data_IF_299125424546
#
_entry.id   IF_299125424546
#
_cell.length_a   1.000
_cell.length_b   1.000
_cell.length_c   1.000
_cell.angle_alpha   90.00
_cell.angle_beta   90.00
_cell.angle_gamma   90.00
#
_symmetry.space_group_name_H-M   'P 1'
#
loop_
_entity.id
_entity.type
_entity.pdbx_description
1 polymer ?
#
# COMPACT_ATOMS: atom_id res chain seq x y z
N UNK A 1 -14.18 -3.68 16.62
CA UNK A 1 -12.80 -4.35 15.58
C UNK A 1 -13.19 -5.49 15.46
N UNK A 2 -13.26 -6.23 14.21
CA UNK A 2 -14.02 -7.22 14.16
C UNK A 2 -12.45 -8.08 13.05
N UNK A 3 -12.17 -7.34 12.29
CA UNK A 3 -11.42 -8.30 11.50
C UNK A 3 -9.67 -7.32 11.69
N UNK A 4 -9.73 -6.25 11.89
CA UNK A 4 -7.80 -5.37 12.44
C UNK A 4 -7.78 -5.27 13.82
N UNK A 5 -7.34 -6.43 14.55
CA UNK A 5 -6.75 -6.33 15.86
C UNK A 5 -5.47 -6.09 16.35
N UNK A 6 -5.09 -5.43 17.33
CA UNK A 6 -3.54 -5.66 17.82
C UNK A 6 -2.73 -4.49 16.97
N UNK A 7 -3.47 -3.80 16.41
CA UNK A 7 -2.43 -2.81 15.57
C UNK A 7 -2.21 -1.30 16.81
N UNK A 8 -0.77 -1.16 16.72
CA UNK A 8 -0.55 -0.22 17.77
C UNK A 8 0.05 0.95 16.57
N UNK A 9 0.43 0.63 15.15
CA UNK A 9 0.98 1.97 13.98
C UNK A 9 0.57 1.32 12.73
N UNK A 10 0.94 2.08 12.15
CA UNK A 10 0.46 2.34 10.69
C UNK A 10 0.97 1.56 9.56
N UNK A 11 2.11 0.88 9.98
CA UNK A 11 2.33 -0.37 9.31
C UNK A 11 1.82 -1.48 9.79
N UNK A 12 1.38 -1.92 11.17
CA UNK A 12 0.93 -3.04 11.73
C UNK A 12 -0.31 -2.95 10.82
N UNK A 13 -0.73 -1.52 10.67
CA UNK A 13 -2.19 -1.59 10.24
C UNK A 13 -2.48 -1.94 8.71
N UNK A 14 -1.39 -1.65 7.89
CA UNK A 14 -1.24 -1.76 6.11
C UNK A 14 -0.92 -3.48 6.20
N UNK A 15 0.12 -4.02 7.47
CA UNK A 15 -0.01 -5.21 7.18
C UNK A 15 -1.24 -6.22 7.41
N UNK A 16 -1.86 -6.04 8.65
CA UNK A 16 -2.72 -6.95 8.69
C UNK A 16 -4.12 -6.67 7.23
N UNK A 17 -3.86 -5.26 7.04
CA UNK A 17 -5.19 -4.78 6.20
C UNK A 17 -5.11 -5.94 4.71
N UNK A 18 -3.46 -5.51 4.25
CA UNK A 18 -2.88 -6.16 3.22
C UNK A 18 -3.40 -8.23 3.45
N UNK A 19 -3.00 -9.00 4.75
CA UNK A 19 -3.06 -9.85 4.96
C UNK A 19 -4.86 -10.31 4.92
N UNK A 20 -5.77 -9.60 5.08
CA UNK A 20 -7.50 -9.89 5.24
C UNK A 20 -7.80 -9.70 4.14
N UNK A 21 -7.06 -8.44 2.87
CA UNK A 21 -7.44 -7.96 2.14
C UNK A 21 -7.40 -9.21 1.06
N UNK A 22 -5.99 -9.97 0.97
CA UNK A 22 -5.89 -11.27 -0.28
C UNK A 22 -6.78 -12.31 0.50
N UNK A 23 -6.88 -12.65 1.66
CA UNK A 23 -7.88 -13.53 2.39
C UNK A 23 -9.55 -13.05 1.56
N UNK A 24 -10.00 -12.13 1.63
CA UNK A 24 -11.51 -11.62 2.00
C UNK A 24 -11.77 -11.21 0.73
N UNK A 25 -10.87 -10.77 -0.78
CA UNK A 25 -11.08 -10.55 -1.81
C UNK A 25 -11.91 -11.81 -2.99
N UNK A 26 -12.58 -10.91 -3.53
CA UNK A 26 -13.39 -12.54 -3.99
C UNK A 26 -12.68 -13.28 -5.45
N UNK A 27 -11.30 -12.55 -6.10
CA UNK A 27 -10.72 -13.06 -6.81
C UNK A 27 -10.38 -13.93 -5.78
N UNK A 28 -9.87 -14.25 -4.69
CA UNK A 28 -8.95 -15.07 -4.02
C UNK A 28 -10.26 -15.89 -2.92
N UNK A 29 -11.32 -15.58 -3.29
CA UNK A 29 -12.57 -16.76 -2.59
C UNK A 29 -13.16 -15.86 -1.47
N UNK A 30 -13.07 -14.57 -1.62
CA UNK A 30 -14.05 -13.96 -0.52
C UNK A 30 -14.84 -13.17 -1.02
N UNK A 31 -15.45 -12.38 -0.35
CA UNK A 31 -16.75 -11.59 -0.64
C UNK A 31 -16.41 -10.36 -0.73
N UNK A 32 -17.77 -9.05 -1.50
CA UNK A 32 -17.18 -7.96 -1.92
C UNK A 32 -17.57 -6.97 -0.35
N UNK A 33 -18.75 -7.70 0.25
CA UNK A 33 -19.12 -7.01 1.42
C UNK A 33 -18.13 -7.34 2.58
N UNK A 34 -17.45 -8.59 2.53
CA UNK A 34 -16.63 -8.45 3.60
C UNK A 34 -15.42 -7.88 3.15
N UNK A 35 -15.08 -7.80 1.81
CA UNK A 35 -13.86 -6.29 2.02
C UNK A 35 -14.10 -4.97 1.99
N UNK A 36 -15.76 -4.55 1.88
CA UNK A 36 -16.51 -3.57 2.32
C UNK A 36 -16.10 -3.07 3.51
N UNK A 37 -16.39 -4.04 4.69
CA UNK A 37 -16.59 -4.20 5.69
C UNK A 37 -14.79 -3.36 6.45
N UNK A 38 -13.70 -4.43 6.03
CA UNK A 38 -12.66 -4.44 6.00
C UNK A 38 -12.25 -3.16 5.65
N UNK A 39 -12.65 -2.03 4.65
CA UNK A 39 -12.10 -1.09 3.78
C UNK A 39 -12.52 -0.34 4.69
N UNK A 40 -13.44 0.03 5.60
CA UNK A 40 -13.92 0.59 6.54
C UNK A 40 -13.39 0.65 7.93
N UNK A 41 -13.38 -0.16 8.37
CA UNK A 41 -12.18 -0.32 9.74
C UNK A 41 -11.11 -0.03 9.50
N UNK A 42 -10.31 -0.36 7.65
CA UNK A 42 -8.83 0.16 7.76
C UNK A 42 -8.89 1.92 8.04
N UNK A 43 -10.09 2.08 7.57
CA UNK A 43 -9.94 3.92 7.19
C UNK A 43 -10.37 4.33 8.53
N UNK A 44 -11.13 3.87 9.51
CA UNK A 44 -11.31 4.33 11.07
C UNK A 44 -9.97 4.16 11.54
N UNK A 45 -9.13 3.02 11.73
CA UNK A 45 -7.91 2.99 12.06
C UNK A 45 -6.90 3.68 12.03
N UNK A 46 -7.17 3.82 10.31
CA UNK A 46 -5.58 4.86 9.56
C UNK A 46 -5.94 6.06 10.09
N UNK A 47 -7.09 6.76 10.03
CA UNK A 47 -7.40 8.14 10.72
C UNK A 47 -6.32 8.15 11.81
N UNK A 48 -6.58 7.45 13.35
CA UNK A 48 -6.02 7.39 14.27
C UNK A 48 -4.90 6.86 14.34
N UNK A 49 -4.35 6.04 13.15
CA UNK A 49 -3.02 5.53 13.47
C UNK A 49 -1.75 6.88 11.95
N UNK A 50 -2.69 7.66 11.49
CA UNK A 50 -1.63 8.05 10.34
C UNK A 50 -0.56 8.77 10.99
N UNK A 51 -0.46 9.37 11.93
CA UNK A 51 0.62 9.94 12.11
C UNK A 51 1.65 9.28 13.26
N UNK A 52 1.11 8.14 13.48
CA UNK A 52 1.90 6.82 14.46
C UNK A 52 2.88 5.92 13.70
N UNK A 53 3.69 6.09 13.69
CA UNK A 53 4.99 5.46 13.06
C UNK A 53 5.84 4.42 13.94
N UNK A 54 6.22 3.16 14.14
CA UNK A 54 7.17 2.34 14.86
C UNK A 54 8.69 2.24 13.72
N UNK A 55 9.51 2.94 14.51
CA UNK A 55 11.11 2.51 14.18
C UNK A 55 11.35 1.00 14.10
N UNK A 56 12.75 0.78 13.88
CA UNK A 56 13.17 -0.40 14.06
C UNK A 56 13.54 -1.04 15.25
N UNK A 57 13.97 0.16 16.12
CA UNK A 57 14.27 0.13 17.42
C UNK A 57 13.02 0.01 18.54
N UNK A 58 11.74 -0.18 17.71
CA UNK A 58 10.59 -0.30 18.36
C UNK A 58 10.37 0.74 18.82
N UNK A 59 10.33 1.84 18.99
CA UNK A 59 9.96 3.53 19.36
C UNK A 59 9.00 3.91 18.28
N UNK A 60 8.24 4.20 18.89
CA UNK A 60 7.20 4.96 18.10
C UNK A 60 6.99 6.65 18.01
N UNK A 61 7.04 7.13 17.00
CA UNK A 61 7.51 8.32 16.74
C UNK A 61 6.08 8.99 15.94
N UNK A 62 6.21 10.40 16.11
CA UNK A 62 5.02 10.99 14.94
C UNK A 62 5.61 11.63 13.83
N UNK A 63 4.92 11.26 12.65
CA UNK A 63 5.10 11.73 11.33
C UNK A 63 4.34 12.36 10.42
N UNK A 64 4.03 13.62 9.66
CA UNK A 64 3.25 13.73 8.92
C UNK A 64 3.34 12.83 7.67
N UNK A 65 2.41 12.13 6.96
CA UNK A 65 2.11 11.60 6.10
C UNK A 65 1.00 12.14 4.93
N UNK A 66 1.21 12.18 4.06
CA UNK A 66 0.16 12.69 2.80
C UNK A 66 -0.05 11.15 2.30
N UNK A 67 0.09 10.28 2.68
CA UNK A 67 -0.53 9.14 2.01
C UNK A 67 -2.26 9.14 2.75
N UNK A 68 -2.59 9.12 1.86
CA UNK A 68 -4.63 8.38 2.59
C UNK A 68 -4.79 7.01 2.24
N UNK A 69 -5.79 6.65 3.43
CA UNK A 69 -6.12 5.23 3.20
C UNK A 69 -7.07 5.03 1.44
N UNK A 70 -7.48 5.76 0.95
CA UNK A 70 -7.42 5.31 -0.50
C UNK A 70 -6.68 4.98 -1.21
N UNK A 71 -5.56 5.86 -1.22
CA UNK A 71 -4.38 5.26 -2.19
C UNK A 71 -3.82 4.29 -2.28
N UNK A 72 -3.39 3.62 -0.57
CA UNK A 72 -3.21 2.41 -0.60
C UNK A 72 -4.08 1.29 -0.86
N UNK A 73 -5.92 1.31 -0.87
CA UNK A 73 -6.15 0.57 -1.06
C UNK A 73 -6.61 0.17 -2.70
N UNK A 74 -6.22 1.40 -3.86
CA UNK A 74 -5.83 1.12 -4.69
C UNK A 74 -5.00 0.35 -5.24
N UNK A 75 -3.70 1.13 -4.87
CA UNK A 75 -2.90 0.55 -5.07
C UNK A 75 -2.84 -1.56 -4.90
N UNK A 76 -3.52 -2.05 -3.57
CA UNK A 76 -3.18 -3.19 -3.14
C UNK A 76 -4.37 -3.82 -4.31
N UNK A 77 -5.71 -3.20 -4.58
CA UNK A 77 -6.92 -3.65 -5.60
C UNK A 77 -6.08 -3.88 -6.89
N UNK A 78 -5.29 -3.00 -7.50
CA UNK A 78 -4.53 -2.80 -8.16
C UNK A 78 -3.63 -4.56 -8.61
N UNK A 79 -3.15 -4.50 -7.36
CA UNK A 79 -1.65 -5.66 -7.61
C UNK A 79 -2.94 -7.05 -7.45
N UNK A 80 -3.89 -6.88 -6.94
CA UNK A 80 -4.88 -8.37 -6.95
C UNK A 80 -5.36 -8.48 -8.17
N UNK A 81 -5.53 -7.33 -8.77
CA UNK A 81 -6.42 -7.61 -10.47
C UNK A 81 -4.69 -7.81 -11.50
N UNK A 82 -3.63 -7.56 -10.79
CA UNK A 82 -2.99 -8.39 -11.77
C UNK A 82 -2.64 -9.74 -11.70
N UNK A 83 -3.10 -10.88 -10.85
CA UNK A 83 -3.20 -11.97 -10.27
C UNK A 83 -2.14 -13.03 -10.24
N UNK A 84 -0.84 -11.96 -9.69
CA UNK A 84 0.62 -12.23 -10.29
C UNK A 84 0.68 -13.59 -9.13
N UNK A 85 1.16 -14.56 -9.60
CA UNK A 85 1.18 -16.40 -9.27
C UNK A 85 2.88 -16.26 -9.07
N UNK A 86 3.24 -16.62 -7.57
CA UNK A 86 4.57 -16.41 -7.11
C UNK A 86 5.19 -14.85 -7.05
N UNK A 87 4.41 -14.36 -6.62
CA UNK A 87 4.48 -13.04 -5.98
C UNK A 87 4.15 -12.81 -4.46
N UNK A 88 5.43 -12.57 -3.82
CA UNK A 88 5.51 -12.00 -2.24
C UNK A 88 5.17 -10.63 -2.30
N UNK A 89 4.05 -9.75 -1.73
CA UNK A 89 3.90 -8.48 -1.05
C UNK A 89 4.08 -8.50 0.36
N UNK A 90 5.17 -7.72 0.51
CA UNK A 90 5.69 -7.31 1.94
C UNK A 90 5.58 -5.84 1.78
N UNK A 91 4.81 -5.19 3.33
CA UNK A 91 4.80 -4.08 3.39
C UNK A 91 5.69 -3.36 4.57
N UNK A 92 6.90 -2.53 4.25
CA UNK A 92 7.69 -1.56 5.30
C UNK A 92 7.53 -0.09 5.22
N UNK A 93 7.22 0.44 6.06
CA UNK A 93 6.52 1.47 6.32
C UNK A 93 5.58 2.54 5.51
N UNK A 94 6.13 3.02 4.43
CA UNK A 94 5.36 3.69 3.10
C UNK A 94 5.46 2.79 1.88
N UNK A 95 6.11 1.93 2.02
CA UNK A 95 7.18 0.90 0.88
C UNK A 95 6.43 -0.20 0.81
N UNK A 96 5.85 -0.77 -0.12
CA UNK A 96 5.63 -1.76 -0.74
C UNK A 96 6.63 -2.59 -1.76
N UNK A 97 6.64 -3.39 -1.40
CA UNK A 97 7.82 -4.38 -1.96
C UNK A 97 6.68 -5.44 -2.21
N UNK A 98 7.39 -6.10 -3.68
CA UNK A 98 6.91 -7.01 -4.22
C UNK A 98 8.25 -7.90 -4.74
N UNK A 99 8.63 -9.60 -4.42
CA UNK A 99 9.53 -10.03 -4.01
C UNK A 99 8.90 -11.34 -4.76
N UNK A 100 9.83 -12.38 -5.87
CA UNK A 100 9.23 -13.97 -5.94
C UNK A 100 9.01 -13.63 -7.75
N UNK A 101 8.56 -13.77 -8.05
CA UNK A 101 8.16 -14.06 -9.77
C UNK A 101 7.65 -12.63 -10.37
N UNK A 102 8.04 -11.70 -10.42
CA UNK A 102 7.91 -10.11 -10.68
C UNK A 102 7.81 -10.00 -12.16
N UNK A 103 9.26 -11.15 -12.56
CA UNK A 103 9.70 -10.52 -13.86
C UNK A 103 8.89 -10.67 -15.07
N UNK A 104 7.69 -11.53 -15.10
CA UNK A 104 6.57 -11.13 -16.30
C UNK A 104 5.62 -10.31 -15.98
N UNK A 105 5.44 -9.54 -14.64
CA UNK A 105 4.42 -8.50 -14.40
C UNK A 105 5.42 -7.08 -14.47
N UNK A 106 6.57 -7.22 -15.09
CA UNK A 106 7.25 -5.85 -14.78
C UNK A 106 6.72 -4.60 -15.20
N UNK A 107 6.07 -4.88 -16.60
CA UNK A 107 5.51 -3.81 -17.30
C UNK A 107 4.22 -2.85 -16.37
N UNK A 108 3.32 -3.97 -15.86
CA UNK A 108 1.95 -3.82 -15.23
C UNK A 108 2.71 -3.17 -14.13
N UNK A 109 3.43 -3.18 -13.34
CA UNK A 109 4.12 -3.13 -12.37
C UNK A 109 4.60 -2.08 -11.87
N UNK A 110 5.62 -1.83 -13.52
CA UNK A 110 6.26 0.01 -13.52
C UNK A 110 5.12 0.75 -14.39
N UNK A 111 3.78 0.44 -14.13
CA UNK A 111 2.68 1.27 -14.64
C UNK A 111 2.09 1.69 -13.35
N UNK A 112 2.34 1.01 -12.29
CA UNK A 112 2.43 1.60 -11.09
C UNK A 112 3.00 2.09 -10.41
N UNK A 113 3.91 3.33 -11.10
CA UNK A 113 5.32 3.54 -10.46
C UNK A 113 6.16 2.81 -9.12
N UNK A 114 6.02 1.81 -9.41
CA UNK A 114 7.02 0.74 -9.15
C UNK A 114 8.06 0.74 -9.47
N UNK A 115 9.41 1.06 -8.62
CA UNK A 115 10.59 0.63 -9.44
C UNK A 115 11.65 -0.89 -8.93
N UNK A 116 11.74 -1.40 -10.05
CA UNK A 116 12.83 -2.55 -9.63
C UNK A 116 14.07 -1.75 -9.05
N UNK A 117 14.49 -2.90 -8.11
CA UNK A 117 15.85 -2.93 -7.13
C UNK A 117 16.54 -3.91 -7.68
N UNK A 118 17.44 -3.93 -8.51
CA UNK A 118 18.22 -4.78 -8.92
C UNK A 118 19.03 -6.04 -7.54
N UNK A 119 19.18 -4.90 -6.40
CA UNK A 119 20.17 -5.98 -5.39
C UNK A 119 19.47 -6.71 -4.46
N UNK A 120 18.14 -6.37 -4.75
CA UNK A 120 17.07 -7.35 -3.85
C UNK A 120 16.18 -8.31 -4.87
N UNK A 121 16.41 -8.19 -6.05
CA UNK A 121 16.22 -8.54 -7.24
C UNK A 121 14.26 -8.75 -7.30
N UNK A 122 13.75 -7.45 -6.51
CA UNK A 122 12.67 -7.12 -6.09
C UNK A 122 11.85 -5.78 -6.71
N UNK A 123 10.56 -5.61 -6.26
CA UNK A 123 9.89 -4.24 -7.39
C UNK A 123 9.05 -3.91 -5.83
N UNK A 124 9.42 -2.26 -6.06
CA UNK A 124 9.19 -1.56 -4.65
C UNK A 124 8.51 -0.32 -5.17
N UNK A 125 7.86 -0.07 -4.65
CA UNK A 125 6.35 1.21 -4.72
C UNK A 125 6.15 1.95 -3.25
N UNK A 126 6.92 3.14 -3.67
CA UNK A 126 5.81 4.23 -2.56
C UNK A 126 4.69 5.10 -3.09
N UNK A 127 4.02 5.28 -2.00
CA UNK A 127 3.10 6.54 -2.41
C UNK A 127 4.03 7.41 -2.66
N UNK A 128 4.60 8.18 -3.26
CA UNK A 128 5.18 9.49 -3.30
C UNK A 128 3.89 10.53 -3.86
N UNK A 129 3.61 11.14 -3.18
CA UNK A 129 2.49 12.11 -3.64
C UNK A 129 4.24 13.10 -4.49
N UNK A 130 4.10 12.60 -5.70
CA UNK A 130 4.87 12.92 -7.14
C UNK A 130 4.81 15.02 -6.43
N UNK A 131 5.45 15.00 -5.54
CA UNK A 131 5.82 16.74 -5.17
C UNK A 131 6.30 17.81 -6.40
N UNK A 132 6.72 16.91 -7.67
CA UNK A 132 7.00 17.32 -8.44
C UNK A 132 5.90 17.20 -9.74
N UNK A 133 4.87 17.64 -9.67
CA UNK A 133 4.13 18.11 -10.84
C UNK A 133 3.85 19.70 -10.26
N UNK A 134 3.95 20.81 -9.52
CA UNK A 134 4.07 22.15 -9.87
C UNK A 134 5.18 22.76 -10.03
N UNK A 135 5.74 22.58 -11.02
CA UNK A 135 6.84 23.03 -11.71
C UNK A 135 6.56 23.22 -13.35
N UNK A 136 6.29 23.84 -14.02
CA UNK A 136 6.08 24.29 -15.30
C UNK A 136 4.33 23.93 -15.82
N UNK A 137 3.54 24.96 -15.55
CA UNK A 137 3.05 26.02 -16.91
C UNK A 137 3.05 26.99 -15.80
N UNK A 138 4.60 27.89 -16.01
CA UNK A 138 3.73 29.58 -16.58
C UNK A 138 3.83 29.67 -18.00
N UNK A 139 2.40 30.13 -18.13
CA UNK A 139 1.89 30.41 -19.17
C UNK A 139 0.91 31.56 -19.10
N UNK A 140 1.49 32.87 -18.77
CA UNK A 140 1.41 34.24 -19.34
C UNK A 140 0.51 34.02 -20.59
N UNK A 141 -0.75 34.13 -20.78
CA UNK A 141 -1.28 34.79 -22.04
C UNK A 141 -2.73 35.90 -22.00
N UNK A 142 -2.29 37.04 -21.66
CA UNK A 142 -3.13 37.88 -21.95
C UNK A 142 -4.08 38.54 -21.23
#
# INVERSE_FOLDING_TARGET
MTYIQQVSTLEELKKAYKKLALKLHPDCGGSNEEMAQLNNEYDELFSKLKYTHKNKDGETYTKETTETSEQFKDILNRLFALKMDGVAIEIVGTFIWLTGNTKPYKDDIKALAFRYSPKKYAMYGSQKVDTKKEALTTGLQN
#
